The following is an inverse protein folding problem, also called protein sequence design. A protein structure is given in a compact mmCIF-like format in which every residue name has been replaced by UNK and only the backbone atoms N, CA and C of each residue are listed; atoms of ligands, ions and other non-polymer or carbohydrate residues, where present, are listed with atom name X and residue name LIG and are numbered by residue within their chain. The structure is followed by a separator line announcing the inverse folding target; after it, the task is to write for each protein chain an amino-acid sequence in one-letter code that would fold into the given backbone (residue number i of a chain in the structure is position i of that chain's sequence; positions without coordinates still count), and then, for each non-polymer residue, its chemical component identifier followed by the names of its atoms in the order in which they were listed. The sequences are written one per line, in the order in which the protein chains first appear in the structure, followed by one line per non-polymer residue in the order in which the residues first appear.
data_IF_595525689146
#
_entry.id   IF_595525689146
#
_cell.length_a   1.000
_cell.length_b   1.000
_cell.length_c   1.000
_cell.angle_alpha   90.00
_cell.angle_beta   90.00
_cell.angle_gamma   90.00
#
_symmetry.space_group_name_H-M   'P 1'
#
loop_
_entity.id
_entity.type
_entity.pdbx_description
1 polymer ?
#
# COMPACT_ATOMS: atom_id res chain seq x y z
N UNK A 1 4.47 3.83 -27.92
CA UNK A 1 5.40 3.94 -27.16
C UNK A 1 4.65 3.14 -25.97
N UNK A 2 3.50 2.95 -25.63
CA UNK A 2 2.80 1.76 -24.95
C UNK A 2 2.98 0.40 -25.22
N UNK A 3 2.70 0.10 -26.42
CA UNK A 3 2.96 -1.41 -27.32
C UNK A 3 4.65 -1.67 -27.56
N UNK A 4 5.32 -0.76 -27.41
CA UNK A 4 6.70 -1.13 -27.16
C UNK A 4 7.46 -1.33 -25.95
N UNK A 5 6.75 -0.65 -24.53
CA UNK A 5 6.74 -1.21 -23.30
C UNK A 5 5.97 -2.58 -22.71
N UNK A 6 4.52 -2.86 -23.45
CA UNK A 6 4.04 -4.10 -23.27
C UNK A 6 5.22 -5.24 -23.73
N UNK A 7 6.24 -4.79 -25.06
CA UNK A 7 6.43 -6.28 -25.77
C UNK A 7 7.78 -6.32 -25.36
N UNK A 8 8.48 -5.18 -24.27
CA UNK A 8 9.16 -5.19 -24.00
C UNK A 8 9.25 -6.07 -22.33
N UNK A 9 8.14 -5.61 -22.27
CA UNK A 9 7.87 -6.74 -20.60
C UNK A 9 7.12 -7.92 -20.94
N UNK A 10 6.89 -8.40 -22.10
CA UNK A 10 6.33 -9.37 -22.87
C UNK A 10 8.03 -10.86 -23.12
N UNK A 11 8.66 -9.51 -23.46
CA UNK A 11 9.94 -10.15 -23.26
C UNK A 11 11.08 -10.34 -22.66
N UNK A 12 11.13 -10.06 -20.93
CA UNK A 12 11.67 -9.90 -20.02
C UNK A 12 10.62 -11.12 -19.25
N UNK A 13 9.40 -11.71 -19.51
CA UNK A 13 8.38 -12.35 -18.49
C UNK A 13 9.31 -13.69 -19.45
N UNK A 14 8.93 -13.71 -20.81
CA UNK A 14 9.29 -15.15 -21.87
C UNK A 14 11.00 -15.52 -21.25
N UNK A 15 12.11 -14.44 -21.14
CA UNK A 15 13.45 -15.07 -20.75
C UNK A 15 13.05 -15.67 -19.49
N UNK A 16 12.31 -14.55 -17.86
CA UNK A 16 12.32 -15.76 -17.53
C UNK A 16 12.34 -16.74 -17.43
N UNK A 17 10.79 -17.11 -18.03
CA UNK A 17 9.96 -18.80 -18.30
C UNK A 17 10.97 -19.33 -18.84
N UNK A 18 12.04 -18.78 -19.81
CA UNK A 18 13.10 -19.95 -20.60
C UNK A 18 14.05 -20.18 -19.92
N UNK A 19 14.34 -19.13 -18.65
CA UNK A 19 15.26 -19.47 -17.65
C UNK A 19 15.18 -20.59 -16.79
N UNK A 20 13.85 -20.66 -16.60
CA UNK A 20 13.17 -21.68 -15.25
C UNK A 20 12.68 -20.67 -14.05
N UNK A 21 12.97 -19.70 -14.17
CA UNK A 21 12.81 -19.17 -12.78
C UNK A 21 12.01 -18.35 -12.50
N UNK A 22 10.61 -18.48 -13.46
CA UNK A 22 9.88 -17.55 -13.96
C UNK A 22 8.94 -17.59 -12.74
N UNK A 23 8.36 -18.67 -11.85
CA UNK A 23 7.60 -18.85 -10.46
C UNK A 23 8.48 -18.53 -9.13
N UNK A 24 9.79 -18.53 -9.38
CA UNK A 24 10.72 -17.72 -8.16
C UNK A 24 10.90 -16.65 -8.26
N UNK A 25 10.41 -15.92 -9.28
CA UNK A 25 10.85 -14.37 -9.10
C UNK A 25 9.52 -13.76 -9.07
N UNK A 26 9.99 -12.32 -7.98
CA UNK A 26 9.04 -11.54 -7.50
C UNK A 26 8.88 -9.78 -8.88
N UNK A 27 8.33 -10.05 -9.50
CA UNK A 27 8.07 -9.15 -10.47
C UNK A 27 7.17 -7.50 -10.04
N UNK A 28 8.20 -6.33 -10.03
CA UNK A 28 6.93 -4.85 -9.95
C UNK A 28 6.94 -4.27 -10.82
N UNK A 29 6.21 -3.64 -11.22
CA UNK A 29 6.24 -2.98 -12.63
C UNK A 29 5.51 -1.11 -12.08
N UNK A 30 5.80 -0.36 -12.20
CA UNK A 30 5.10 1.12 -11.55
C UNK A 30 5.66 2.00 -12.91
N UNK A 31 5.81 3.29 -12.12
CA UNK A 31 5.79 4.29 -12.50
C UNK A 31 6.26 5.22 -11.61
N UNK A 32 6.72 6.67 -11.89
CA UNK A 32 7.32 7.69 -10.80
C UNK A 32 5.72 8.96 -10.62
N UNK A 33 4.97 8.94 -12.15
CA UNK A 33 3.70 10.02 -12.09
C UNK A 33 3.20 9.22 -13.25
N UNK A 34 1.94 9.50 -13.57
CA UNK A 34 1.28 10.06 -14.61
C UNK A 34 1.86 11.40 -15.43
N UNK A 35 0.31 11.68 -16.43
CA UNK A 35 0.77 12.78 -17.16
C UNK A 35 -0.76 12.94 -17.61
N UNK A 36 -0.75 14.78 -17.26
CA UNK A 36 -2.17 15.62 -18.10
C UNK A 36 -1.79 16.26 -19.36
N UNK A 37 -3.05 15.94 -19.76
CA UNK A 37 -2.94 16.99 -21.34
C UNK A 37 -2.93 18.41 -20.89
N UNK A 38 -1.97 19.08 -21.42
CA UNK A 38 -2.00 20.19 -22.04
C UNK A 38 -3.19 21.26 -22.34
N UNK A 39 -3.68 22.70 -21.85
CA UNK A 39 -4.44 23.25 -22.74
C UNK A 39 -3.05 23.83 -23.46
N UNK A 40 -2.70 23.95 -24.22
CA UNK A 40 -1.63 25.15 -24.94
C UNK A 40 -1.86 26.58 -25.23
N UNK A 41 -3.39 27.00 -24.66
CA UNK A 41 -3.54 28.40 -24.44
C UNK A 41 -3.77 28.94 -23.21
N UNK A 42 -3.85 28.15 -22.37
CA UNK A 42 -3.77 28.56 -21.07
C UNK A 42 -2.43 28.45 -19.96
N UNK A 43 -2.08 29.57 -20.36
CA UNK A 43 -0.50 29.85 -20.10
C UNK A 43 -0.89 31.02 -18.96
N UNK A 44 0.67 30.82 -17.97
CA UNK A 44 0.75 31.93 -16.98
C UNK A 44 2.19 32.19 -17.45
N UNK A 45 2.57 33.50 -17.45
CA UNK A 45 3.84 34.25 -17.85
C UNK A 45 4.56 34.50 -16.51
N UNK A 46 5.21 34.41 -15.91
CA UNK A 46 5.97 34.61 -14.67
C UNK A 46 7.21 35.96 -14.90
N UNK A 47 7.69 36.14 -15.88
CA UNK A 47 8.64 37.51 -15.51
C UNK A 47 7.79 38.74 -15.72
N UNK A 48 6.86 39.35 -16.53
CA UNK A 48 6.01 40.01 -16.08
C UNK A 48 5.73 40.74 -14.21
N UNK A 49 6.11 39.34 -14.05
CA UNK A 49 5.93 40.04 -12.26
C UNK A 49 6.71 40.21 -11.52
N UNK A 50 8.26 39.33 -12.27
CA UNK A 50 9.40 39.75 -11.61
C UNK A 50 10.50 41.32 -11.87
N UNK A 51 10.80 41.55 -11.05
CA UNK A 51 12.00 42.43 -11.16
C UNK A 51 13.18 41.64 -10.70
N UNK A 52 13.97 41.30 -12.32
CA UNK A 52 15.10 40.56 -12.17
C UNK A 52 16.14 40.79 -11.81
N UNK A 53 16.31 42.34 -11.31
CA UNK A 53 17.37 42.83 -10.29
C UNK A 53 16.99 42.50 -8.50
N UNK A 54 16.08 42.42 -8.13
CA UNK A 54 15.93 41.74 -7.25
C UNK A 54 16.07 39.90 -6.57
N UNK A 55 16.11 38.94 -8.02
CA UNK A 55 16.40 38.04 -7.92
C UNK A 55 17.29 37.39 -8.19
N UNK A 56 18.05 36.12 -7.55
CA UNK A 56 19.49 35.52 -7.33
C UNK A 56 19.45 34.66 -8.37
N UNK A 57 18.01 33.61 -8.08
CA UNK A 57 17.89 32.45 -8.95
C UNK A 57 16.62 32.20 -8.79
N UNK A 58 16.07 31.97 -10.48
CA UNK A 58 14.73 31.27 -11.14
C UNK A 58 15.28 30.21 -11.84
N UNK A 59 14.12 29.41 -11.34
CA UNK A 59 13.82 27.94 -12.19
C UNK A 59 12.05 28.01 -12.36
N UNK A 60 11.59 27.79 -13.86
CA UNK A 60 10.83 27.38 -14.56
C UNK A 60 10.68 26.09 -14.69
N UNK A 61 9.83 25.01 -14.30
CA UNK A 61 9.34 23.76 -14.72
C UNK A 61 8.43 23.42 -15.73
N UNK A 62 7.83 24.63 -16.25
CA UNK A 62 6.28 24.61 -16.28
C UNK A 62 5.01 24.33 -15.78
N UNK A 63 5.35 23.22 -14.83
CA UNK A 63 4.19 22.92 -13.98
C UNK A 63 4.49 23.36 -12.41
N UNK A 64 5.34 24.08 -12.61
CA UNK A 64 5.93 24.59 -10.98
C UNK A 64 7.10 25.54 -11.02
N UNK A 65 6.97 26.74 -10.25
CA UNK A 65 8.59 27.75 -10.32
C UNK A 65 8.94 27.96 -9.12
N UNK A 66 10.41 27.87 -8.80
CA UNK A 66 11.04 27.77 -7.80
C UNK A 66 12.10 29.49 -8.22
N UNK A 67 11.65 30.14 -7.28
CA UNK A 67 12.10 31.57 -7.00
C UNK A 67 12.84 31.95 -5.75
N UNK A 68 14.26 32.32 -5.93
CA UNK A 68 15.13 33.29 -4.76
C UNK A 68 15.08 34.11 -4.76
N UNK A 69 14.89 34.72 -4.46
CA UNK A 69 14.62 36.54 -4.20
C UNK A 69 15.75 36.87 -3.28
N UNK A 70 16.56 37.82 -4.13
CA UNK A 70 17.87 38.33 -2.82
C UNK A 70 17.25 38.85 -1.16
N UNK A 71 18.16 38.86 -0.85
CA UNK A 71 17.75 39.23 0.77
C UNK A 71 16.96 40.70 0.88
N UNK A 72 16.09 40.39 1.82
CA UNK A 72 15.10 41.91 1.62
C UNK A 72 13.79 42.01 0.82
N UNK A 73 14.18 41.12 -0.17
CA UNK A 73 13.10 41.06 -1.48
C UNK A 73 12.05 39.61 -1.32
N UNK A 74 11.94 39.23 -0.80
CA UNK A 74 11.01 38.02 -0.64
C UNK A 74 9.31 38.32 -0.60
N UNK A 75 9.06 39.48 0.90
CA UNK A 75 8.06 40.50 0.56
C UNK A 75 7.32 40.86 -0.37
N UNK A 76 8.32 41.88 -1.66
CA UNK A 76 7.59 42.39 -2.58
C UNK A 76 7.79 41.80 -3.58
N UNK A 77 8.69 40.10 -4.15
CA UNK A 77 8.47 39.57 -4.88
C UNK A 77 7.27 38.75 -4.62
N UNK A 78 6.35 38.18 -3.52
CA UNK A 78 5.49 37.48 -2.92
C UNK A 78 4.52 38.25 -3.27
N UNK A 79 4.38 39.38 -3.09
CA UNK A 79 3.45 40.02 -3.52
C UNK A 79 2.92 40.71 -5.26
N UNK A 80 4.12 40.80 -5.95
CA UNK A 80 4.32 40.68 -7.54
C UNK A 80 3.60 39.62 -8.26
N UNK A 81 3.81 38.83 -7.44
CA UNK A 81 3.89 37.25 -7.73
C UNK A 81 2.43 36.60 -7.44
N UNK A 82 1.66 37.54 -7.01
CA UNK A 82 0.17 37.54 -6.47
C UNK A 82 -0.59 37.78 -7.25
N UNK A 83 -0.09 39.01 -8.30
CA UNK A 83 -0.69 39.40 -9.65
C UNK A 83 -0.41 38.20 -11.05
N UNK A 84 0.03 37.37 -11.09
CA UNK A 84 -0.21 36.21 -12.17
C UNK A 84 -1.01 35.72 -12.67
N UNK A 85 -2.27 35.83 -11.61
CA UNK A 85 -3.59 35.36 -11.78
C UNK A 85 -4.27 34.19 -10.49
N UNK A 86 -5.66 33.74 -10.63
CA UNK A 86 -6.22 33.00 -9.58
C UNK A 86 -5.60 31.95 -10.43
N UNK A 87 -5.28 31.40 -11.52
CA UNK A 87 -4.75 30.16 -12.04
C UNK A 87 -3.53 29.29 -11.51
N UNK A 88 -2.73 30.01 -10.71
CA UNK A 88 -1.48 29.64 -10.22
C UNK A 88 -1.43 29.92 -8.56
N UNK A 89 -1.10 28.87 -7.47
CA UNK A 89 -0.87 28.96 -6.29
C UNK A 89 0.34 29.61 -6.26
N UNK A 90 0.57 30.54 -5.09
CA UNK A 90 1.81 31.04 -4.92
C UNK A 90 1.86 30.60 -3.31
N UNK A 91 3.21 30.45 -3.27
CA UNK A 91 3.59 30.00 -1.28
C UNK A 91 4.64 30.35 -1.20
N UNK A 92 5.03 31.20 -0.04
CA UNK A 92 6.36 31.35 0.87
C UNK A 92 6.58 29.47 0.87
N UNK A 93 7.60 29.56 1.33
CA UNK A 93 8.52 28.02 1.76
C UNK A 93 7.22 27.55 3.06
N UNK A 94 7.07 28.35 4.19
CA UNK A 94 6.36 27.94 5.23
C UNK A 94 4.94 27.68 5.15
N UNK A 95 4.33 28.21 3.67
CA UNK A 95 2.83 28.34 3.42
C UNK A 95 2.69 27.05 2.64
N UNK A 96 3.72 26.74 1.87
CA UNK A 96 3.33 25.48 1.27
C UNK A 96 2.01 24.33 1.78
N UNK A 97 1.21 23.59 1.33
CA UNK A 97 0.62 22.44 1.87
C UNK A 97 1.30 21.92 2.83
N UNK A 98 0.46 20.69 3.56
CA UNK A 98 1.16 20.39 4.54
C UNK A 98 1.23 19.05 3.66
N UNK A 99 0.42 18.56 3.06
CA UNK A 99 -0.17 17.41 1.95
C UNK A 99 0.90 17.17 1.22
N UNK A 100 1.40 17.78 0.64
CA UNK A 100 2.89 17.40 -0.19
C UNK A 100 3.99 17.37 0.35
N UNK A 101 3.55 17.27 2.00
CA UNK A 101 5.27 17.15 2.29
C UNK A 101 6.86 17.63 1.62
N UNK A 102 6.59 18.73 1.78
CA UNK A 102 7.72 19.54 0.42
C UNK A 102 8.26 21.35 0.74
N UNK A 103 8.10 20.99 2.45
CA UNK A 103 8.29 22.04 2.45
C UNK A 103 9.27 22.49 3.89
N UNK A 104 10.02 21.33 4.31
CA UNK A 104 10.80 21.16 5.47
C UNK A 104 12.37 20.39 4.85
N UNK A 105 12.56 21.24 3.73
CA UNK A 105 14.11 21.01 3.41
C UNK A 105 14.80 22.06 2.57
N UNK A 106 16.17 23.02 3.41
CA UNK A 106 17.34 23.90 2.62
C UNK A 106 17.16 23.90 0.94
N UNK A 107 16.90 23.34 -0.02
CA UNK A 107 16.56 23.51 -0.92
C UNK A 107 15.15 23.59 -1.48
N UNK A 108 14.18 23.50 -0.77
CA UNK A 108 13.28 24.42 -1.36
C UNK A 108 12.68 25.97 -1.11
N UNK A 109 12.63 26.45 -2.55
CA UNK A 109 12.45 27.83 -2.30
C UNK A 109 11.81 28.82 -1.62
N UNK A 110 12.10 30.07 -1.09
CA UNK A 110 11.50 31.11 -0.79
C UNK A 110 9.89 31.14 -1.01
N UNK A 111 10.02 31.32 -2.41
CA UNK A 111 8.82 30.90 -3.05
C UNK A 111 8.23 30.10 -4.22
N UNK A 112 7.43 29.78 -4.27
CA UNK A 112 7.37 28.22 -4.72
C UNK A 112 5.45 28.60 -5.52
N UNK A 113 5.72 28.40 -6.75
CA UNK A 113 4.83 28.61 -7.79
C UNK A 113 4.05 27.35 -8.41
N UNK A 114 2.76 26.85 -8.46
CA UNK A 114 2.35 25.45 -8.98
C UNK A 114 1.09 25.95 -9.52
N UNK A 115 0.83 26.03 -11.11
CA UNK A 115 -0.54 26.26 -11.93
C UNK A 115 -1.29 25.04 -11.15
N UNK A 116 -2.64 25.08 -11.46
CA UNK A 116 -3.88 24.60 -11.85
C UNK A 116 -3.64 23.82 -12.75
N UNK A 117 -4.44 22.42 -12.65
CA UNK A 117 -4.30 21.42 -13.70
C UNK A 117 -5.02 21.73 -15.09
N UNK A 118 -4.20 21.85 -16.22
CA UNK A 118 -4.27 22.10 -17.38
C UNK A 118 -3.41 23.35 -17.75
N UNK A 119 -3.08 24.26 -16.49
CA UNK A 119 -2.53 25.52 -16.48
C UNK A 119 -0.88 25.16 -17.12
N UNK A 120 -0.23 26.26 -17.52
CA UNK A 120 1.21 26.08 -17.74
C UNK A 120 1.82 26.96 -17.72
N UNK A 121 2.76 27.17 -16.83
CA UNK A 121 4.12 28.57 -16.79
C UNK A 121 4.89 28.86 -17.59
N UNK A 122 5.06 29.96 -18.29
CA UNK A 122 5.58 29.91 -19.55
C UNK A 122 6.75 31.68 -18.96
N UNK A 123 7.80 31.39 -19.34
CA UNK A 123 8.53 32.78 -18.71
C UNK A 123 7.90 34.48 -19.45
N UNK A 124 7.29 33.99 -20.73
CA UNK A 124 6.87 35.51 -21.38
C UNK A 124 5.69 34.40 -22.13
N UNK A 125 4.47 35.84 -22.13
CA UNK A 125 3.00 35.79 -22.29
C UNK A 125 2.98 35.11 -24.41
N UNK A 126 4.17 35.16 -24.40
CA UNK A 126 4.31 34.74 -25.75
C UNK A 126 5.57 33.50 -26.04
N UNK A 127 5.70 33.06 -25.16
CA UNK A 127 6.62 31.99 -25.55
C UNK A 127 5.95 30.71 -25.86
N UNK A 128 6.22 29.96 -26.86
CA UNK A 128 5.50 28.59 -27.65
C UNK A 128 5.16 27.64 -26.73
N UNK A 129 4.33 26.80 -26.60
CA UNK A 129 4.14 25.87 -25.95
C UNK A 129 4.23 24.66 -26.85
N UNK A 130 5.00 23.76 -27.19
CA UNK A 130 5.48 22.63 -27.89
C UNK A 130 5.01 21.30 -27.42
N UNK A 131 4.36 21.40 -26.01
CA UNK A 131 3.94 20.21 -25.26
C UNK A 131 2.71 19.96 -25.66
N UNK A 132 2.35 18.79 -25.36
CA UNK A 132 1.00 18.22 -25.65
C UNK A 132 0.36 17.63 -23.95
N UNK A 133 1.55 17.08 -23.61
CA UNK A 133 1.29 16.64 -21.92
C UNK A 133 2.29 17.23 -21.13
N UNK A 134 2.53 17.35 -19.74
CA UNK A 134 3.11 17.42 -18.51
C UNK A 134 2.35 17.09 -17.43
N UNK A 135 3.73 17.38 -16.70
CA UNK A 135 3.39 16.09 -15.22
C UNK A 135 3.80 17.49 -13.94
N UNK A 136 3.52 17.09 -12.87
CA UNK A 136 4.32 17.57 -11.54
C UNK A 136 3.41 18.59 -10.82
N UNK A 137 1.42 18.77 -11.51
CA UNK A 137 1.10 19.45 -10.55
C UNK A 137 0.60 18.61 -9.42
N UNK A 138 -0.27 19.09 -8.55
CA UNK A 138 -0.77 18.61 -7.04
C UNK A 138 -1.15 16.60 -7.23
N UNK A 139 -0.39 16.18 -6.79
CA UNK A 139 -0.06 14.95 -6.82
C UNK A 139 -1.29 13.93 -6.05
N UNK A 140 -2.68 14.74 -5.79
CA UNK A 140 -3.72 14.51 -5.51
C UNK A 140 -4.92 13.69 -6.96
N UNK A 141 -4.07 14.68 -8.22
CA UNK A 141 -4.65 15.00 -9.18
C UNK A 141 -4.89 13.15 -10.00
N UNK A 142 -6.31 12.60 -10.47
CA UNK A 142 -5.98 11.25 -11.32
C UNK A 142 -5.01 10.97 -12.22
N UNK A 143 -4.73 12.18 -13.07
CA UNK A 143 -3.42 12.21 -14.26
C UNK A 143 -2.48 12.43 -13.43
N UNK A 144 -1.95 12.40 -12.32
CA UNK A 144 -0.45 12.35 -11.81
C UNK A 144 -0.30 10.96 -11.22
N UNK A 145 -1.54 10.23 -10.94
CA UNK A 145 -1.31 8.76 -10.66
C UNK A 145 -0.63 7.92 -11.31
N UNK A 146 0.70 7.33 -10.86
CA UNK A 146 1.00 6.01 -11.62
C UNK A 146 0.45 4.81 -11.59
N UNK A 147 1.27 4.12 -12.44
CA UNK A 147 0.14 2.44 -12.28
C UNK A 147 1.41 1.40 -11.08
N UNK A 148 0.97 0.43 -10.71
CA UNK A 148 1.42 -0.42 -9.66
C UNK A 148 0.67 -1.77 -10.66
N UNK A 149 1.60 -2.81 -10.48
CA UNK A 149 1.34 -3.79 -10.87
C UNK A 149 2.54 -5.04 -10.41
N UNK A 150 1.78 -6.27 -9.87
CA UNK A 150 3.05 -6.85 -9.42
C UNK A 150 2.62 -8.36 -9.35
N UNK A 151 3.33 -9.41 -9.24
CA UNK A 151 3.14 -10.76 -10.16
C UNK A 151 4.58 -11.61 -9.16
N UNK A 152 4.34 -12.60 -8.46
CA UNK A 152 5.40 -13.36 -8.37
C UNK A 152 4.98 -14.45 -6.64
N UNK A 153 5.63 -14.87 -6.11
CA UNK A 153 5.10 -16.26 -5.51
C UNK A 153 5.11 -15.22 -3.93
N UNK A 154 5.54 -14.05 -3.82
CA UNK A 154 5.06 -13.51 -2.50
C UNK A 154 3.81 -12.61 -2.57
N UNK A 155 3.37 -12.80 -4.04
CA UNK A 155 1.82 -11.74 -4.27
C UNK A 155 0.84 -13.00 -4.51
N UNK A 156 -0.40 -12.38 -4.19
CA UNK A 156 -1.38 -12.48 -3.98
C UNK A 156 -1.84 -12.69 -5.51
N UNK A 157 -2.48 -13.42 -6.25
CA UNK A 157 -3.03 -13.57 -7.29
C UNK A 157 -4.32 -13.60 -8.20
N UNK A 158 -4.84 -12.90 -9.00
CA UNK A 158 -6.11 -12.07 -9.13
C UNK A 158 -6.64 -11.21 -8.18
N UNK A 159 -5.76 -9.91 -7.72
CA UNK A 159 -6.52 -9.24 -7.23
C UNK A 159 -6.02 -8.17 -7.36
N UNK A 160 -6.98 -7.11 -7.01
CA UNK A 160 -6.84 -5.73 -7.39
C UNK A 160 -7.41 -4.89 -6.20
N UNK A 161 -5.94 -3.96 -5.90
CA UNK A 161 -6.28 -3.46 -4.45
C UNK A 161 -6.95 -2.17 -5.17
N UNK A 162 -7.10 -1.24 -3.72
CA UNK A 162 -7.65 0.10 -3.61
C UNK A 162 -5.85 0.77 -3.73
N UNK A 163 -6.21 2.12 -4.16
CA UNK A 163 -5.22 2.63 -4.35
C UNK A 163 -4.65 2.79 -2.83
N UNK A 164 -2.81 2.70 -3.03
CA UNK A 164 -1.88 3.16 -2.13
C UNK A 164 -0.80 4.29 -2.77
N UNK A 165 -0.11 5.07 -1.82
CA UNK A 165 1.14 5.70 -1.71
C UNK A 165 2.38 5.48 -1.94
N UNK A 166 3.06 5.96 -3.06
CA UNK A 166 4.48 5.31 -3.72
C UNK A 166 5.27 4.69 -2.60
N UNK A 167 5.30 6.02 -1.55
CA UNK A 167 6.10 5.36 -0.61
C UNK A 167 5.79 4.59 0.39
N UNK A 168 4.82 3.47 0.26
CA UNK A 168 4.26 2.45 0.81
C UNK A 168 5.13 1.10 0.16
N UNK A 169 5.88 1.38 -1.22
CA UNK A 169 6.28 0.68 -1.31
C UNK A 169 7.78 -0.04 -1.07
N UNK A 170 8.56 0.81 -0.70
CA UNK A 170 9.60 0.59 0.18
C UNK A 170 9.74 -0.69 1.34
N UNK A 171 8.74 -0.11 2.01
CA UNK A 171 8.04 -1.20 2.98
C UNK A 171 7.82 -2.73 2.15
N UNK A 172 6.84 -3.17 1.50
CA UNK A 172 7.09 -3.81 0.86
C UNK A 172 7.62 -4.62 0.12
N UNK A 173 8.70 -4.05 -0.40
CA UNK A 173 9.93 -4.79 -0.93
C UNK A 173 10.90 -5.35 0.13
N UNK A 174 11.00 -4.52 1.21
CA UNK A 174 11.64 -5.21 2.59
C UNK A 174 11.19 -6.51 2.80
N UNK A 175 9.92 -6.13 3.08
CA UNK A 175 8.99 -7.38 3.26
C UNK A 175 9.18 -8.78 2.95
N UNK A 176 9.03 -8.50 1.22
CA UNK A 176 9.30 -9.52 0.48
C UNK A 176 10.76 -10.26 0.54
N UNK A 177 12.06 -9.18 0.89
CA UNK A 177 13.23 -9.66 0.93
C UNK A 177 13.48 -10.00 2.24
N UNK A 178 12.44 -10.16 3.34
CA UNK A 178 13.22 -10.16 4.29
C UNK A 178 14.29 -9.26 5.49
N UNK A 179 13.96 -8.19 4.54
CA UNK A 179 14.81 -7.19 5.16
C UNK A 179 14.15 -5.97 6.19
N UNK A 180 14.53 -5.24 7.33
CA UNK A 180 14.25 -4.80 8.14
C UNK A 180 14.64 -3.12 7.65
N UNK A 181 13.61 -2.94 7.42
CA UNK A 181 13.31 -1.39 7.06
C UNK A 181 14.37 -0.14 7.35
N UNK A 182 14.96 0.61 6.69
CA UNK A 182 15.11 1.99 7.23
C UNK A 182 14.35 3.02 7.89
N UNK A 183 14.34 3.85 8.56
CA UNK A 183 13.16 4.76 8.87
C UNK A 183 12.80 5.65 7.65
N UNK A 184 11.66 5.19 7.43
CA UNK A 184 11.00 5.98 5.93
C UNK A 184 9.76 6.64 6.54
N UNK A 185 9.28 6.98 5.67
CA UNK A 185 7.18 7.61 5.68
C UNK A 185 6.02 7.07 5.07
N UNK A 186 6.87 5.57 4.32
CA UNK A 186 5.56 4.20 3.70
C UNK A 186 5.03 3.96 5.24
N UNK A 187 4.09 3.15 4.68
CA UNK A 187 3.23 2.08 5.83
C UNK A 187 2.83 0.88 5.17
N UNK A 188 3.67 -0.22 6.13
CA UNK A 188 3.34 -1.31 5.62
C UNK A 188 2.09 -2.14 6.08
N UNK A 189 1.27 -1.46 6.24
CA UNK A 189 0.07 -1.41 6.39
C UNK A 189 -1.08 -1.86 5.35
N UNK A 190 -0.69 -0.77 4.44
CA UNK A 190 -1.49 0.14 3.46
C UNK A 190 -1.30 -0.99 2.23
N UNK A 191 -0.16 -1.69 2.40
CA UNK A 191 0.10 -2.82 0.84
C UNK A 191 -0.21 -4.23 1.17
N UNK A 192 -0.11 -4.73 2.46
CA UNK A 192 0.29 -5.73 3.63
C UNK A 192 -0.95 -6.58 2.28
N UNK A 193 -1.90 -5.98 2.24
CA UNK A 193 -3.05 -7.26 1.67
C UNK A 193 -2.90 -7.47 -0.07
N UNK A 194 -1.58 -6.74 -0.94
CA UNK A 194 -0.88 -7.38 -1.57
C UNK A 194 0.01 -8.76 -1.86
N UNK A 195 -0.04 -8.70 -0.29
CA UNK A 195 0.90 -10.14 0.06
C UNK A 195 -0.12 -11.32 -0.02
N UNK A 196 0.58 -12.47 -0.48
CA UNK A 196 0.01 -13.66 -0.15
C UNK A 196 0.42 -14.46 1.43
N UNK A 197 -0.86 -14.90 1.66
CA UNK A 197 -0.68 -15.26 3.30
C UNK A 197 0.43 -15.71 3.29
N UNK A 198 1.18 -16.08 4.11
CA UNK A 198 2.63 -16.59 4.27
C UNK A 198 1.88 -18.19 4.87
N UNK A 199 3.21 -19.33 4.51
CA UNK A 199 3.03 -20.47 4.47
C UNK A 199 2.73 -21.39 6.07
N UNK A 200 3.60 -20.31 6.83
CA UNK A 200 3.95 -19.80 8.78
C UNK A 200 1.99 -19.93 8.85
N UNK A 201 1.12 -18.87 8.40
CA UNK A 201 -0.24 -18.99 8.62
C UNK A 201 -0.83 -20.35 8.27
N UNK A 202 -0.77 -21.04 7.23
CA UNK A 202 -1.28 -22.56 6.39
C UNK A 202 -0.60 -23.15 7.50
N UNK A 203 1.16 -23.24 7.87
CA UNK A 203 1.34 -24.68 9.08
C UNK A 203 0.94 -24.23 10.47
N UNK A 204 0.45 -23.13 10.58
CA UNK A 204 -0.05 -22.58 11.80
C UNK A 204 -1.85 -23.20 11.96
N UNK A 205 -2.52 -22.84 11.11
CA UNK A 205 -3.80 -23.22 10.62
C UNK A 205 -4.17 -24.79 10.98
N UNK A 206 -3.29 -25.71 9.94
CA UNK A 206 -2.99 -26.83 10.14
C UNK A 206 -2.31 -27.49 11.25
N UNK A 207 -1.78 -26.73 11.82
CA UNK A 207 -1.23 -27.21 13.28
C UNK A 207 -1.54 -27.26 14.18
N UNK A 208 -3.02 -26.04 14.39
CA UNK A 208 -3.84 -26.15 15.36
C UNK A 208 -4.94 -26.81 15.57
N UNK A 209 -5.38 -27.27 13.92
CA UNK A 209 -6.27 -28.37 13.43
C UNK A 209 -5.83 -29.80 14.00
N UNK A 210 -4.43 -30.35 13.15
CA UNK A 210 -4.17 -31.22 13.77
C UNK A 210 -4.35 -31.57 15.45
N UNK A 211 -3.91 -30.55 15.84
CA UNK A 211 -3.55 -30.73 17.25
C UNK A 211 -4.91 -30.35 18.09
N UNK A 212 -5.90 -29.99 17.84
CA UNK A 212 -6.95 -30.22 18.77
C UNK A 212 -7.89 -31.37 18.20
N UNK A 213 -7.81 -32.09 16.92
CA UNK A 213 -8.01 -33.47 16.77
C UNK A 213 -7.45 -34.53 17.62
N UNK A 214 -5.86 -34.44 17.77
CA UNK A 214 -5.55 -35.36 18.56
C UNK A 214 -6.20 -35.20 20.13
N UNK A 215 -5.83 -34.27 20.83
CA UNK A 215 -6.31 -33.70 21.82
C UNK A 215 -7.68 -33.93 22.33
N UNK A 216 -8.80 -34.11 21.31
CA UNK A 216 -10.12 -34.36 21.06
C UNK A 216 -10.09 -36.48 21.15
N UNK A 217 -9.34 -37.06 19.83
CA UNK A 217 -9.14 -38.20 20.34
C UNK A 217 -8.81 -38.87 21.28
N UNK A 218 -7.79 -38.35 22.25
CA UNK A 218 -7.03 -38.41 23.60
C UNK A 218 -8.03 -38.43 24.71
N UNK A 219 -8.84 -37.50 24.49
CA UNK A 219 -9.76 -37.18 25.66
C UNK A 219 -11.49 -37.96 25.57
N UNK A 220 -11.81 -38.17 24.28
CA UNK A 220 -12.56 -39.35 23.75
C UNK A 220 -12.26 -40.80 24.91
N UNK A 221 -10.60 -41.26 24.13
CA UNK A 221 -10.27 -42.82 24.85
C UNK A 221 -10.71 -42.81 26.47
N UNK A 222 -9.79 -41.29 27.13
CA UNK A 222 -9.75 -41.43 28.59
C UNK A 222 -11.24 -41.35 29.16
N UNK A 223 -12.47 -40.78 28.20
CA UNK A 223 -13.85 -41.23 28.81
C UNK A 223 -14.30 -42.76 28.11
N UNK A 224 -13.77 -43.22 27.74
CA UNK A 224 -13.81 -44.58 27.11
C UNK A 224 -13.36 -45.30 28.23
N UNK A 225 -11.92 -45.34 28.54
CA UNK A 225 -11.32 -46.23 29.55
C UNK A 225 -12.10 -45.74 31.01
N UNK A 226 -12.48 -44.40 31.15
CA UNK A 226 -13.12 -44.46 32.63
C UNK A 226 -14.53 -44.94 32.82
N UNK A 227 -15.69 -44.81 31.38
CA UNK A 227 -16.62 -45.47 31.60
C UNK A 227 -16.36 -47.38 31.44
N UNK A 228 -15.26 -47.88 30.88
CA UNK A 228 -15.34 -49.25 30.86
C UNK A 228 -14.80 -49.28 32.39
N UNK A 229 -13.78 -48.50 33.15
CA UNK A 229 -13.77 -49.53 35.03
C UNK A 229 -14.78 -49.15 35.59
N UNK A 230 -15.53 -47.60 35.33
CA UNK A 230 -16.80 -47.90 36.18
C UNK A 230 -18.10 -49.20 35.74
N UNK A 231 -18.02 -49.52 34.76
CA UNK A 231 -18.96 -50.67 33.95
C UNK A 231 -18.52 -51.95 34.47
N UNK A 232 -17.12 -52.48 34.62
CA UNK A 232 -16.38 -53.34 35.58
C UNK A 232 -15.82 -53.81 36.98
N UNK A 233 -16.45 -52.58 37.51
CA UNK A 233 -16.86 -52.40 39.08
C UNK A 233 -18.28 -52.43 39.67
N UNK A 234 -18.98 -52.60 38.80
CA UNK A 234 -20.46 -53.09 39.52
C UNK A 234 -20.54 -54.49 40.08
N UNK A 235 -20.64 -54.36 40.99
CA UNK A 235 -20.79 -55.96 41.71
C UNK A 235 -22.09 -56.59 40.76
N UNK A 236 -21.43 -57.90 40.34
CA UNK A 236 -22.74 -58.78 39.85
C UNK A 236 -23.44 -59.07 41.52
N UNK A 237 -24.87 -58.59 40.82
CA UNK A 237 -25.96 -58.93 41.96
C UNK A 237 -26.19 -60.69 41.77
N UNK A 238 -25.90 -61.90 42.49
CA UNK A 238 -26.33 -62.76 42.66
C UNK A 238 -27.98 -62.87 42.71
N UNK A 239 -28.17 -63.73 41.62
CA UNK A 239 -29.98 -64.46 41.80
C UNK A 239 -30.03 -65.65 42.67
N UNK A 240 -30.34 -65.10 43.54
CA UNK A 240 -30.87 -66.52 44.67
C UNK A 240 -31.93 -67.41 43.99
N UNK A 241 -31.75 -68.34 43.58
CA UNK A 241 -32.91 -69.37 43.46
C UNK A 241 -32.96 -70.62 44.75
N UNK A 242 -33.96 -70.59 45.40
CA UNK A 242 -34.37 -71.55 45.97
C UNK A 242 -35.67 -72.08 45.99
N UNK A 243 -35.43 -73.66 45.39
CA UNK A 243 -37.06 -73.72 45.00
C UNK A 243 -37.23 -74.62 46.46
N UNK A 244 -38.56 -74.82 46.42
CA UNK A 244 -39.24 -76.50 47.61
C UNK A 244 -39.61 -75.77 49.02
N UNK A 245 -41.14 -75.86 48.81
CA UNK A 245 -41.82 -76.61 50.36
C UNK A 245 -41.79 -77.60 50.77
N UNK A 246 -42.08 -77.95 52.14
CA UNK A 246 -43.75 -77.35 52.91
C UNK A 246 -44.02 -77.02 53.99
N UNK A 247 -45.69 -77.04 53.31
CA UNK A 247 -46.84 -76.90 55.03
C UNK A 247 -46.34 -77.90 56.26
N UNK A 248 -46.84 -76.83 57.26
CA UNK A 248 -47.45 -77.31 58.19
C UNK A 248 -48.77 -76.42 58.70
N UNK A 249 -49.44 -77.00 58.84
CA UNK A 249 -50.62 -76.60 59.75
C UNK A 249 -51.21 -76.88 61.07
N UNK A 250 -50.61 -75.16 61.87
CA UNK A 250 -51.69 -76.17 63.22
C UNK A 250 -52.43 -74.60 64.01
N UNK A 251 -53.40 -75.38 64.82
CA UNK A 251 -54.36 -74.09 65.17
C UNK A 251 -54.11 -73.30 66.39
N UNK A 252 -55.21 -72.42 66.42
CA UNK A 252 -55.35 -72.21 68.37
C UNK A 252 -55.10 -70.59 68.24
N UNK A 253 -55.76 -69.28 68.54
CA UNK A 253 -57.57 -69.12 68.88
C UNK A 253 -57.75 -67.72 68.58
#
# INVERSE_FOLDING_TARGET
MIGQCDNITGYLIRQLELSGIFDDVNIIITSDHGMATLNQTRTAAIKPHLNMTEIDQYINYGTGAAIWPKAGYIDSTYQSLLGIGSHVSVWKKDNIPLEFHYRSNVRIPPILLMPQDKWFLVNNSKDPINLRGSHGYNNSLMDMHPFFIARGPAFRSGFVSEPFRSVDIYGLICEIMGLDPAPNNGSLSEVQQLLAPSDYFLATVIGVIVGSVLASFVLVSILIYFNKGIIRKRPKTDSFSSGSRPLLESNIS
#
